data_IF_268858581214
#
_entry.id   IF_268858581214
#
_cell.length_a   1.000
_cell.length_b   1.000
_cell.length_c   1.000
_cell.angle_alpha   90.00
_cell.angle_beta   90.00
_cell.angle_gamma   90.00
#
_symmetry.space_group_name_H-M   'P 1'
#
loop_
_entity.id
_entity.type
_entity.pdbx_description
1 polymer ?
#
# COMPACT_ATOMS: atom_id res chain seq x y z
N UNK A 1 -20.02 10.29 18.13
CA UNK A 1 -18.83 10.57 17.16
C UNK A 1 -17.85 11.42 17.35
N UNK A 2 -16.62 10.56 17.05
CA UNK A 2 -15.11 11.05 17.59
C UNK A 2 -15.46 12.04 16.43
N UNK A 3 -14.84 13.50 17.02
CA UNK A 3 -14.86 14.75 16.25
C UNK A 3 -13.13 14.17 14.95
N UNK A 4 -13.03 14.20 14.18
CA UNK A 4 -11.55 14.37 13.18
C UNK A 4 -11.07 15.20 13.35
N UNK A 5 -10.03 15.43 13.86
CA UNK A 5 -9.26 16.53 14.11
C UNK A 5 -7.47 16.42 13.36
N UNK A 6 -7.20 17.69 13.37
CA UNK A 6 -5.57 17.15 12.30
C UNK A 6 -5.00 17.14 12.94
N UNK A 7 -4.91 17.05 14.32
CA UNK A 7 -4.32 16.60 14.95
C UNK A 7 -4.33 14.96 14.73
N UNK A 8 -5.53 13.97 14.76
CA UNK A 8 -5.37 12.59 14.45
C UNK A 8 -4.89 12.21 13.47
N UNK A 9 -5.31 13.16 12.22
CA UNK A 9 -4.72 13.07 11.31
C UNK A 9 -3.17 12.89 10.99
N UNK A 10 -2.61 13.83 11.83
CA UNK A 10 -1.20 13.77 11.34
C UNK A 10 -0.43 12.30 12.23
N UNK A 11 -1.34 12.08 13.47
CA UNK A 11 -0.82 11.70 13.84
C UNK A 11 -1.28 9.98 13.11
N UNK A 12 -2.29 10.04 12.36
CA UNK A 12 -2.48 8.88 11.60
C UNK A 12 -0.73 8.69 9.97
N UNK A 13 -0.61 9.99 9.66
CA UNK A 13 0.31 9.79 8.56
C UNK A 13 1.76 9.98 9.31
N UNK A 14 1.89 9.66 10.15
CA UNK A 14 3.15 9.68 11.17
C UNK A 14 3.75 11.34 11.08
N UNK A 15 3.30 12.30 10.70
CA UNK A 15 3.92 12.92 10.75
C UNK A 15 4.30 14.17 11.44
N UNK A 16 6.12 13.91 11.32
CA UNK A 16 6.33 14.31 13.07
C UNK A 16 6.33 15.95 13.26
N UNK A 17 5.59 16.46 13.91
CA UNK A 17 5.87 18.19 14.17
C UNK A 17 6.68 18.55 14.93
N UNK A 18 7.68 18.51 13.46
CA UNK A 18 9.16 19.59 13.72
C UNK A 18 8.52 20.89 14.13
N UNK A 19 8.91 21.95 15.22
CA UNK A 19 8.65 22.64 15.20
C UNK A 19 10.11 23.28 14.91
N UNK A 20 11.04 24.09 14.06
CA UNK A 20 12.13 24.26 13.68
C UNK A 20 12.34 25.72 12.88
N UNK A 21 13.40 26.43 13.64
CA UNK A 21 13.61 27.61 12.57
C UNK A 21 15.07 27.43 12.18
N UNK A 22 14.93 27.62 10.73
CA UNK A 22 16.48 27.75 10.19
C UNK A 22 16.36 27.64 8.83
N UNK A 23 17.15 27.88 7.82
CA UNK A 23 17.74 28.39 6.61
C UNK A 23 18.42 26.95 6.29
N UNK A 24 18.00 26.11 5.23
CA UNK A 24 18.72 24.76 4.75
C UNK A 24 18.64 24.10 3.56
N UNK A 25 18.78 23.39 3.06
CA UNK A 25 18.63 22.66 1.89
C UNK A 25 18.25 21.33 2.43
N UNK A 26 17.22 20.66 1.64
CA UNK A 26 16.85 19.62 2.20
C UNK A 26 15.63 18.80 1.74
N UNK A 27 15.52 17.34 1.79
CA UNK A 27 13.95 16.97 1.52
C UNK A 27 13.73 16.75 2.98
N UNK A 28 12.19 17.05 3.41
CA UNK A 28 11.64 16.68 4.37
C UNK A 28 10.06 17.10 4.87
N UNK A 29 9.38 16.73 5.95
CA UNK A 29 7.79 17.43 6.48
C UNK A 29 8.43 17.97 7.72
N UNK A 30 7.66 19.35 7.66
CA UNK A 30 7.76 19.80 8.99
C UNK A 30 6.94 21.01 9.31
N UNK A 31 7.12 21.53 10.56
CA UNK A 31 6.16 22.75 10.49
C UNK A 31 7.69 23.95 10.85
N UNK A 32 7.31 25.14 10.36
CA UNK A 32 8.52 25.91 11.00
C UNK A 32 8.72 27.16 10.01
N UNK A 33 9.35 28.39 10.28
CA UNK A 33 9.68 29.63 9.69
C UNK A 33 10.86 29.53 9.44
N UNK A 34 10.78 29.65 8.31
CA UNK A 34 12.26 29.33 7.80
C UNK A 34 12.74 30.27 6.24
N UNK A 35 13.77 30.16 5.59
CA UNK A 35 14.11 30.56 4.06
C UNK A 35 15.17 29.02 3.75
N UNK A 36 14.21 28.32 2.67
CA UNK A 36 15.15 26.79 2.08
C UNK A 36 14.74 26.10 0.52
N UNK A 37 15.81 25.82 0.53
CA UNK A 37 15.62 24.89 -1.39
C UNK A 37 15.32 23.71 -0.80
N UNK A 38 14.57 22.98 -1.21
CA UNK A 38 14.18 21.60 -1.08
C UNK A 38 12.99 21.26 -1.63
N UNK A 39 12.89 19.92 -1.81
CA UNK A 39 11.39 19.21 -2.35
C UNK A 39 10.93 18.40 -1.01
N UNK A 40 9.74 19.09 -0.54
CA UNK A 40 9.21 18.90 1.06
C UNK A 40 8.10 19.34 0.83
N UNK A 41 7.44 18.66 2.46
CA UNK A 41 5.97 19.06 2.74
C UNK A 41 6.06 19.69 3.76
N UNK A 42 5.08 21.15 3.82
CA UNK A 42 5.78 21.58 5.11
C UNK A 42 4.41 22.69 5.42
N UNK A 43 4.02 22.90 6.83
CA UNK A 43 3.37 23.93 6.79
C UNK A 43 3.78 24.79 7.41
N UNK A 44 4.00 26.26 6.92
CA UNK A 44 4.95 27.81 7.95
C UNK A 44 4.94 28.60 7.15
N UNK A 45 5.40 29.95 7.86
CA UNK A 45 5.61 31.25 7.23
C UNK A 45 6.94 31.20 6.27
N UNK A 46 7.22 31.17 4.93
CA UNK A 46 8.58 30.70 5.28
C UNK A 46 8.48 31.07 3.36
N UNK A 47 9.68 31.91 3.10
CA UNK A 47 9.99 31.88 1.55
C UNK A 47 11.07 30.81 0.88
N UNK A 48 10.29 29.57 0.73
CA UNK A 48 10.95 28.23 -0.17
C UNK A 48 10.93 28.46 -1.59
N UNK A 49 11.96 27.98 -2.46
CA UNK A 49 11.67 27.84 -3.67
C UNK A 49 12.05 25.83 -3.69
N UNK A 50 10.48 25.25 -3.79
CA UNK A 50 10.22 24.01 -3.89
C UNK A 50 9.33 23.40 -5.26
N UNK A 51 9.61 22.90 -5.61
CA UNK A 51 9.01 21.70 -7.25
C UNK A 51 7.71 21.55 -6.30
N UNK A 52 6.72 21.99 -6.14
CA UNK A 52 5.29 21.60 -5.16
C UNK A 52 4.12 22.21 -6.05
N UNK A 53 3.88 21.34 -7.14
CA UNK A 53 2.26 21.60 -7.48
C UNK A 53 1.15 20.85 -6.79
N UNK A 54 2.15 20.83 -5.26
CA UNK A 54 0.55 20.47 -4.21
C UNK A 54 -0.43 21.68 -3.79
N UNK A 55 -1.55 20.67 -4.40
CA UNK A 55 -2.93 21.28 -4.06
C UNK A 55 -3.01 21.42 -2.36
N UNK A 56 -2.81 22.35 -1.45
CA UNK A 56 -2.53 22.33 -0.07
C UNK A 56 -4.20 22.30 0.64
N UNK A 57 -5.21 23.28 -0.13
CA UNK A 57 -6.96 23.06 0.34
C UNK A 57 -7.64 22.58 -0.75
N UNK A 58 -8.95 22.17 -0.50
CA UNK A 58 -9.88 22.49 -1.97
C UNK A 58 -11.21 22.60 -0.49
N UNK A 59 -11.82 23.54 -0.55
CA UNK A 59 -12.93 24.21 0.04
C UNK A 59 -12.95 23.81 1.15
N UNK A 60 -11.58 24.19 2.07
CA UNK A 60 -11.42 24.22 3.85
C UNK A 60 -11.49 23.00 4.14
N UNK A 61 -10.80 22.19 3.02
CA UNK A 61 -10.24 20.68 3.26
C UNK A 61 -8.82 20.57 3.14
N UNK A 62 -8.39 20.20 4.22
CA UNK A 62 -6.61 20.29 4.10
C UNK A 62 -6.49 18.75 2.93
N UNK A 63 -5.33 19.25 2.10
CA UNK A 63 -5.08 17.76 1.07
C UNK A 63 -3.53 17.83 1.86
N UNK A 64 -3.54 15.92 2.04
CA UNK A 64 -2.64 15.59 2.09
C UNK A 64 -1.92 14.96 1.06
N UNK A 65 -0.40 14.69 0.87
CA UNK A 65 -0.04 14.02 -0.25
C UNK A 65 0.50 12.84 0.67
N UNK A 66 -0.48 11.62 0.23
CA UNK A 66 -0.22 10.27 0.83
C UNK A 66 0.22 9.31 -0.19
N UNK A 67 1.56 8.64 -0.06
CA UNK A 67 1.82 7.45 -1.08
C UNK A 67 1.37 8.00 -2.53
N UNK A 68 2.34 9.12 -2.29
CA UNK A 68 2.56 10.30 -4.34
C UNK A 68 0.92 10.82 -4.50
N UNK A 69 -0.02 10.89 -3.68
CA UNK A 69 -1.27 10.47 -3.81
C UNK A 69 -2.05 12.19 -3.12
N UNK A 70 -2.45 12.88 -3.72
CA UNK A 70 -3.70 13.84 -3.41
C UNK A 70 -4.58 13.64 -2.43
N UNK A 71 -4.57 13.39 -1.15
CA UNK A 71 -5.79 13.08 -0.50
C UNK A 71 -6.56 14.18 0.71
N UNK A 72 -7.71 13.90 0.33
CA UNK A 72 -8.71 14.58 1.53
C UNK A 72 -8.85 13.36 2.65
N UNK A 73 -9.02 13.48 4.09
CA UNK A 73 -9.10 12.45 5.02
C UNK A 73 -10.10 13.41 5.70
N UNK A 74 -11.40 12.48 5.79
CA UNK A 74 -12.99 12.69 6.48
C UNK A 74 -13.21 12.01 7.87
N UNK A 75 -12.40 10.51 7.45
CA UNK A 75 -12.46 10.29 8.94
C UNK A 75 -11.21 9.00 9.27
N UNK A 76 -11.24 8.70 10.44
CA UNK A 76 -9.75 7.69 10.89
C UNK A 76 -10.40 6.86 11.55
N UNK A 77 -10.47 5.23 11.60
CA UNK A 77 -10.36 3.96 12.70
C UNK A 77 -9.08 3.54 12.36
N UNK A 78 -8.79 3.45 13.65
CA UNK A 78 -7.47 2.55 13.89
C UNK A 78 -6.37 2.75 12.77
N UNK A 79 -6.30 2.23 12.08
CA UNK A 79 -5.16 1.82 10.86
C UNK A 79 -5.66 2.32 9.41
N UNK A 80 -6.85 2.71 9.76
CA UNK A 80 -8.27 2.29 8.09
C UNK A 80 -8.67 4.53 8.37
N UNK A 81 -8.48 4.80 6.80
CA UNK A 81 -8.90 6.09 6.94
C UNK A 81 -9.80 5.87 6.33
N UNK A 82 -10.80 6.93 5.45
CA UNK A 82 -11.19 7.25 4.30
C UNK A 82 -11.82 8.39 4.17
N UNK A 83 -11.83 9.04 2.66
CA UNK A 83 -11.74 10.58 2.01
C UNK A 83 -11.80 10.23 0.18
N UNK A 84 -11.19 10.84 0.44
CA UNK A 84 -11.09 11.46 -1.18
C UNK A 84 -9.81 11.18 -1.96
N UNK A 85 -9.60 10.96 -3.45
CA UNK A 85 -8.13 11.21 -3.89
C UNK A 85 -8.82 12.14 -4.87
N UNK A 86 -7.81 13.23 -5.62
CA UNK A 86 -7.98 14.21 -6.13
C UNK A 86 -7.76 13.84 -7.06
N UNK A 87 -8.01 13.69 -8.46
CA UNK A 87 -7.86 12.61 -9.49
C UNK A 87 -7.71 14.11 -10.37
N UNK A 88 -7.08 14.09 -11.52
CA UNK A 88 -6.46 15.30 -13.08
C UNK A 88 -8.24 15.94 -13.10
N UNK A 89 -8.20 17.26 -12.70
CA UNK A 89 -9.31 18.24 -13.28
C UNK A 89 -9.90 18.24 -11.64
N UNK A 90 -9.40 17.96 -10.49
CA UNK A 90 -9.81 18.48 -9.12
C UNK A 90 -10.89 17.55 -9.09
N UNK A 91 -11.20 16.57 -9.43
CA UNK A 91 -12.02 15.03 -9.14
C UNK A 91 -11.76 14.22 -8.00
N UNK A 92 -12.94 14.59 -7.40
CA UNK A 92 -12.99 13.96 -6.22
C UNK A 92 -13.94 12.26 -6.00
N UNK A 93 -12.42 11.00 -5.93
CA UNK A 93 -12.93 9.79 -6.09
C UNK A 93 -12.89 9.35 -4.30
N UNK A 94 -14.35 8.38 -4.19
CA UNK A 94 -13.64 8.52 -2.46
C UNK A 94 -12.72 7.28 -2.72
N UNK A 95 -12.44 6.98 -1.47
CA UNK A 95 -11.73 6.04 -1.14
C UNK A 95 -11.04 5.77 0.67
N UNK A 96 -10.51 4.68 0.55
CA UNK A 96 -10.03 4.03 1.53
C UNK A 96 -8.27 4.25 1.69
N UNK A 97 -8.01 4.85 2.83
CA UNK A 97 -6.00 4.62 2.96
C UNK A 97 -6.04 3.59 3.98
N UNK A 98 -5.03 2.90 4.07
CA UNK A 98 -4.96 1.70 5.20
C UNK A 98 -3.18 2.00 5.27
N UNK A 99 -2.60 2.03 6.68
CA UNK A 99 -1.20 2.15 7.06
C UNK A 99 -0.71 0.60 7.45
N UNK A 100 0.04 0.29 7.43
CA UNK A 100 1.22 -0.84 8.80
C UNK A 100 2.66 -0.47 8.14
N UNK A 101 3.28 -0.23 9.11
CA UNK A 101 5.02 -0.23 8.82
C UNK A 101 5.35 1.43 8.50
N UNK A 102 4.36 2.40 8.26
CA UNK A 102 4.86 3.55 7.85
C UNK A 102 4.50 3.13 6.31
N UNK A 103 3.83 2.09 5.92
CA UNK A 103 3.27 2.06 4.85
C UNK A 103 1.97 2.24 4.22
N UNK A 104 1.69 2.97 3.22
CA UNK A 104 0.37 3.38 3.17
C UNK A 104 -0.41 3.44 1.37
N UNK A 105 -1.46 2.69 1.33
CA UNK A 105 -2.15 2.45 0.33
C UNK A 105 -3.01 2.63 0.30
N UNK A 106 -4.14 3.07 -0.94
CA UNK A 106 -5.07 3.83 -1.29
C UNK A 106 -5.73 2.31 -1.91
N UNK A 107 -7.12 2.34 -1.63
CA UNK A 107 -8.46 1.79 -2.63
C UNK A 107 -10.01 2.39 -2.63
N UNK A 108 -10.03 2.11 -3.69
CA UNK A 108 -11.51 2.08 -4.27
C UNK A 108 -12.60 1.55 -3.66
N UNK A 109 -12.02 0.33 -2.38
CA UNK A 109 -12.68 -0.49 -1.74
C UNK A 109 -11.93 -0.54 -0.71
N UNK A 110 -11.89 -1.04 1.00
CA UNK A 110 -10.86 -1.35 1.93
C UNK A 110 -10.41 -2.46 1.07
N UNK A 111 -11.04 -3.86 0.77
CA UNK A 111 -10.45 -4.99 0.55
C UNK A 111 -9.17 -4.34 -0.80
N UNK A 112 -9.42 -3.81 -1.67
CA UNK A 112 -8.34 -3.12 -2.23
C UNK A 112 -7.27 -2.34 -1.58
N UNK A 113 -7.45 -1.60 -0.84
CA UNK A 113 -6.86 -0.92 0.09
C UNK A 113 -5.49 -1.63 0.67
N UNK A 114 -6.15 -2.79 1.57
CA UNK A 114 -5.52 -3.92 2.12
C UNK A 114 -4.94 -4.50 1.15
N UNK A 115 -5.65 -5.03 -0.07
CA UNK A 115 -4.47 -5.66 -1.12
C UNK A 115 -3.47 -4.84 -1.69
N UNK A 116 -3.65 -3.70 -2.03
CA UNK A 116 -2.10 -3.08 -2.19
C UNK A 116 -1.34 -2.90 -1.37
N UNK A 117 -2.01 -2.59 0.17
CA UNK A 117 -1.13 -2.54 1.12
C UNK A 117 0.11 -3.72 1.60
N UNK A 118 -0.71 -5.24 1.08
CA UNK A 118 0.17 -6.36 1.56
C UNK A 118 1.27 -6.54 0.33
N UNK A 119 1.19 -5.86 -0.97
CA UNK A 119 2.12 -5.86 -1.83
C UNK A 119 3.20 -4.99 -1.78
N UNK A 120 2.68 -3.94 -0.93
CA UNK A 120 3.99 -2.81 -0.90
C UNK A 120 4.84 -3.48 0.54
N UNK A 121 4.16 -4.02 1.38
CA UNK A 121 4.99 -4.37 2.59
C UNK A 121 5.52 -5.65 2.38
N UNK A 122 5.65 -6.26 0.99
CA UNK A 122 6.96 -7.31 1.08
C UNK A 122 7.75 -6.60 -0.24
N UNK A 123 7.78 -5.43 -0.90
CA UNK A 123 8.34 -5.10 -2.14
C UNK A 123 10.15 -4.98 -1.95
N UNK A 124 10.21 -5.42 -0.44
CA UNK A 124 12.21 -4.96 0.10
C UNK A 124 12.50 -6.03 0.69
N UNK A 125 10.92 -7.03 1.08
CA UNK A 125 11.66 -8.14 2.37
C UNK A 125 12.61 -9.15 1.01
N UNK A 126 13.28 -10.06 1.52
CA UNK A 126 13.89 -11.26 1.07
C UNK A 126 12.97 -12.37 0.47
N UNK A 127 13.54 -13.59 0.02
CA UNK A 127 12.39 -14.72 -0.48
C UNK A 127 12.01 -15.25 1.04
N UNK A 128 13.13 -15.31 2.02
CA UNK A 128 12.54 -16.43 2.83
C UNK A 128 11.68 -15.52 3.57
N UNK A 129 11.54 -14.58 4.11
CA UNK A 129 10.80 -13.48 4.44
C UNK A 129 8.96 -13.64 3.69
N UNK A 130 9.36 -13.35 2.17
CA UNK A 130 8.27 -13.77 1.54
C UNK A 130 7.55 -14.85 1.40
N UNK A 131 8.55 -16.03 1.64
CA UNK A 131 7.83 -17.67 1.83
C UNK A 131 7.25 -17.82 3.20
N UNK A 132 8.52 -17.57 4.14
CA UNK A 132 7.41 -16.96 5.54
C UNK A 132 6.48 -16.52 6.13
N UNK A 133 6.31 -15.48 5.37
CA UNK A 133 4.77 -14.73 5.28
C UNK A 133 3.53 -15.65 4.50
N UNK A 134 4.02 -16.07 3.04
CA UNK A 134 2.85 -16.97 2.68
C UNK A 134 2.64 -18.11 3.27
N UNK A 135 3.86 -18.81 3.86
CA UNK A 135 3.23 -20.06 4.83
C UNK A 135 2.34 -19.38 6.52
N UNK A 136 2.52 -18.29 6.50
CA UNK A 136 1.92 -17.69 8.09
C UNK A 136 0.65 -17.76 7.70
N UNK A 137 0.58 -17.04 6.14
CA UNK A 137 -1.04 -16.73 5.76
C UNK A 137 -1.77 -18.35 5.59
N UNK A 138 -0.75 -19.13 4.69
CA UNK A 138 -1.79 -20.56 4.10
C UNK A 138 -1.18 -21.52 4.34
N UNK A 139 -1.15 -21.84 6.48
CA UNK A 139 -0.57 -22.61 7.04
C UNK A 139 -0.65 -24.19 6.84
N UNK A 140 -1.73 -24.79 6.41
CA UNK A 140 -1.97 -25.94 5.37
C UNK A 140 -1.72 -25.95 3.99
N UNK A 141 -0.82 -27.11 3.35
CA UNK A 141 -1.04 -26.84 2.04
C UNK A 141 -2.17 -27.74 1.06
N UNK A 142 -2.75 -28.90 1.72
CA UNK A 142 -4.04 -29.40 1.42
C UNK A 142 -5.71 -28.54 1.72
N UNK A 143 -5.56 -27.66 2.53
CA UNK A 143 -6.49 -26.28 2.94
C UNK A 143 -6.72 -26.06 1.76
N UNK A 144 -7.85 -25.79 1.28
CA UNK A 144 -8.38 -24.74 0.25
C UNK A 144 -8.73 -23.09 0.88
N UNK A 145 -7.62 -22.39 0.40
CA UNK A 145 -7.76 -20.58 0.53
C UNK A 145 -8.59 -20.14 -0.48
N UNK A 146 -8.80 -19.15 -0.52
CA UNK A 146 -9.88 -17.90 -1.10
C UNK A 146 -9.07 -17.59 -2.24
N UNK A 147 -8.92 -18.09 -3.63
CA UNK A 147 -8.34 -17.37 -5.03
C UNK A 147 -8.01 -15.79 -4.92
N UNK A 148 -8.41 -14.95 -4.29
CA UNK A 148 -8.25 -13.75 -4.14
C UNK A 148 -6.99 -13.09 -3.23
N UNK A 149 -6.75 -13.92 -2.12
CA UNK A 149 -5.63 -14.44 -1.46
C UNK A 149 -4.64 -15.06 -2.05
N UNK A 150 -5.16 -16.05 -2.57
CA UNK A 150 -3.66 -16.59 -3.48
C UNK A 150 -3.76 -15.77 -4.63
N UNK A 151 -3.71 -14.82 -5.49
CA UNK A 151 -3.68 -13.85 -6.32
C UNK A 151 -3.15 -12.71 -5.84
N UNK A 152 -2.96 -12.43 -4.51
CA UNK A 152 -2.83 -11.18 -4.03
C UNK A 152 -1.21 -11.91 -3.73
N UNK A 153 -0.42 -13.32 -2.63
CA UNK A 153 0.45 -13.68 -2.39
C UNK A 153 1.30 -14.21 -3.33
N UNK A 154 0.78 -14.09 -4.64
CA UNK A 154 1.53 -14.64 -5.83
C UNK A 154 2.44 -13.06 -6.28
N UNK A 155 1.85 -12.40 -6.24
CA UNK A 155 2.49 -11.21 -6.12
C UNK A 155 3.87 -11.03 -5.22
N UNK A 156 3.14 -11.18 -3.84
CA UNK A 156 4.20 -10.98 -2.71
C UNK A 156 5.64 -12.03 -2.99
N UNK A 157 5.00 -13.46 -3.05
CA UNK A 157 6.19 -14.25 -3.28
C UNK A 157 7.23 -13.90 -4.87
N UNK A 158 6.21 -13.59 -5.63
CA UNK A 158 7.15 -13.44 -7.09
C UNK A 158 7.41 -11.65 -8.12
N UNK A 159 6.83 -10.95 -7.31
CA UNK A 159 7.12 -9.82 -8.13
C UNK A 159 6.09 -9.23 -9.13
N UNK A 160 5.17 -10.33 -9.51
CA UNK A 160 4.35 -10.15 -10.43
C UNK A 160 3.21 -8.80 -10.43
N UNK A 161 3.00 -8.70 -11.92
CA UNK A 161 2.55 -6.75 -12.33
C UNK A 161 0.71 -7.91 -11.80
N UNK A 162 -0.11 -6.80 -11.17
CA UNK A 162 -1.42 -7.31 -11.27
C UNK A 162 -2.04 -7.33 -12.88
N UNK A 163 -1.49 -6.52 -13.93
CA UNK A 163 -2.07 -7.20 -15.26
C UNK A 163 -1.62 -8.11 -15.74
N UNK A 164 -0.66 -8.61 -15.41
CA UNK A 164 0.17 -10.56 -16.15
C UNK A 164 -0.68 -11.06 -15.08
N UNK A 165 -0.59 -11.17 -13.64
CA UNK A 165 -1.64 -12.34 -13.04
C UNK A 165 -3.02 -11.85 -13.30
N UNK A 166 -3.63 -11.08 -13.58
CA UNK A 166 -5.50 -10.89 -14.40
C UNK A 166 -4.97 -11.64 -15.91
N UNK A 167 -3.97 -11.04 -16.31
CA UNK A 167 -4.33 -12.17 -17.78
C UNK A 167 -3.88 -13.29 -17.64
N UNK A 168 -3.24 -13.85 -16.99
CA UNK A 168 -2.58 -15.54 -16.60
C UNK A 168 -4.23 -16.39 -15.90
N UNK A 169 -4.64 -15.84 -14.42
CA UNK A 169 -5.95 -15.96 -14.50
C UNK A 169 -7.12 -16.27 -15.28
N UNK A 170 -7.31 -15.07 -16.28
CA UNK A 170 -8.11 -15.09 -17.45
C UNK A 170 -7.59 -16.55 -18.34
N UNK A 171 -6.83 -16.54 -18.71
CA UNK A 171 -5.90 -17.77 -19.93
C UNK A 171 -6.29 -19.04 -19.19
N UNK A 172 -6.58 -19.27 -18.07
CA UNK A 172 -6.59 -20.60 -17.32
C UNK A 172 -7.96 -20.76 -17.08
N UNK A 173 -9.04 -19.88 -17.41
CA UNK A 173 -10.46 -19.76 -16.84
C UNK A 173 -10.52 -19.63 -15.55
N UNK A 174 -9.56 -19.49 -14.98
CA UNK A 174 -9.92 -19.20 -13.07
C UNK A 174 -11.18 -18.30 -12.64
N UNK A 175 -11.38 -18.57 -12.11
CA UNK A 175 -12.54 -17.55 -10.77
C UNK A 175 -11.56 -17.09 -10.06
N UNK A 176 -11.53 -15.86 -9.46
CA UNK A 176 -11.12 -15.12 -8.31
C UNK A 176 -12.23 -15.02 -6.64
N UNK A 177 -13.69 -15.49 -7.37
CA UNK A 177 -14.65 -16.24 -6.07
C UNK A 177 -13.95 -17.62 -5.63
N UNK A 178 -13.43 -18.30 -6.45
CA UNK A 178 -13.51 -19.75 -6.02
C UNK A 178 -12.08 -19.92 -4.88
N UNK A 179 -11.88 -21.20 -4.43
CA UNK A 179 -10.90 -21.21 -3.70
C UNK A 179 -10.07 -22.67 -4.16
N UNK A 180 -8.95 -22.70 -3.61
CA UNK A 180 -7.99 -23.46 -4.20
C UNK A 180 -6.83 -24.04 -3.31
N UNK A 181 -6.37 -24.70 -3.01
CA UNK A 181 -5.21 -25.54 -2.26
C UNK A 181 -3.92 -24.95 -2.88
N UNK A 182 -3.16 -25.35 -1.90
CA UNK A 182 -1.98 -24.65 -1.92
C UNK A 182 -0.91 -25.94 -2.98
N UNK A 183 -1.10 -27.19 -2.93
CA UNK A 183 -0.56 -27.97 -3.73
C UNK A 183 -1.41 -27.30 -4.94
N UNK A 184 -2.72 -26.91 -5.63
CA UNK A 184 -3.10 -26.65 -7.12
C UNK A 184 -2.68 -26.07 -7.58
N UNK A 185 -2.20 -24.32 -6.52
CA UNK A 185 -1.55 -23.26 -6.89
C UNK A 185 -0.67 -23.83 -7.07
N UNK A 186 0.85 -24.55 -6.75
CA UNK A 186 1.72 -24.49 -6.98
C UNK A 186 1.80 -25.15 -8.32
N UNK A 187 0.94 -26.09 -8.76
CA UNK A 187 0.82 -26.97 -10.37
C UNK A 187 0.29 -25.58 -10.91
N UNK A 188 -0.65 -25.37 -11.02
CA UNK A 188 -1.16 -24.11 -11.68
C UNK A 188 0.17 -22.60 -12.20
N UNK A 189 0.91 -22.77 -11.27
CA UNK A 189 1.52 -21.33 -11.12
C UNK A 189 3.51 -21.38 -11.23
N UNK A 190 3.49 -22.70 -11.10
CA UNK A 190 4.80 -23.04 -10.93
C UNK A 190 6.28 -22.93 -12.25
N UNK A 191 5.56 -22.65 -13.31
CA UNK A 191 6.19 -22.46 -14.72
C UNK A 191 5.57 -21.23 -15.38
N UNK A 192 4.82 -20.26 -14.76
CA UNK A 192 4.07 -18.72 -14.83
C UNK A 192 5.85 -17.87 -14.42
N UNK A 193 5.41 -16.83 -14.40
CA UNK A 193 6.41 -15.84 -13.56
C UNK A 193 6.59 -15.71 -12.20
N UNK A 194 8.00 -16.32 -12.01
CA UNK A 194 8.51 -16.28 -10.73
C UNK A 194 8.39 -17.51 -10.00
N UNK A 195 8.05 -18.80 -11.16
CA UNK A 195 8.10 -20.10 -11.06
C UNK A 195 9.13 -20.39 -10.20
N UNK A 196 10.51 -20.10 -9.79
CA UNK A 196 11.22 -20.55 -9.09
C UNK A 196 11.38 -20.77 -7.85
N UNK A 197 10.35 -19.85 -7.59
CA UNK A 197 10.04 -19.45 -6.07
C UNK A 197 8.86 -20.12 -5.28
N UNK A 198 7.84 -20.33 -6.45
CA UNK A 198 7.08 -21.23 -6.34
C UNK A 198 6.84 -22.51 -6.26
N UNK A 199 8.08 -23.24 -7.16
CA UNK A 199 8.61 -24.81 -6.41
C UNK A 199 8.94 -24.70 -5.36
N UNK A 200 9.47 -23.95 -4.86
CA UNK A 200 10.22 -23.83 -3.45
C UNK A 200 9.43 -24.28 -2.46
N UNK A 201 7.35 -23.68 -2.36
CA UNK A 201 6.72 -23.47 -1.16
C UNK A 201 6.74 -25.61 -1.01
N UNK A 202 6.74 -26.20 -1.74
CA UNK A 202 6.30 -27.79 -1.32
C UNK A 202 7.06 -28.35 -0.22
N UNK A 203 8.62 -27.65 -0.34
CA UNK A 203 9.61 -28.11 0.80
C UNK A 203 9.38 -27.63 2.18
N UNK A 204 8.78 -26.24 1.81
CA UNK A 204 8.53 -25.75 3.24
C UNK A 204 7.47 -26.21 3.99
N UNK A 205 6.89 -26.86 3.44
CA UNK A 205 5.51 -27.92 4.16
C UNK A 205 5.80 -29.11 4.22
N UNK A 206 6.91 -29.42 4.08
CA UNK A 206 7.82 -31.08 4.48
C UNK A 206 7.13 -31.54 3.16
N UNK A 207 6.82 -31.32 2.36
CA UNK A 207 6.52 -32.55 1.04
C UNK A 207 7.55 -32.47 0.26
N UNK A 208 7.77 -33.90 0.03
CA UNK A 208 9.36 -33.66 -0.86
C UNK A 208 9.06 -34.70 -1.71
N UNK A 209 9.04 -34.27 -2.95
CA UNK A 209 9.07 -35.07 -3.97
C UNK A 209 9.99 -36.58 -4.21
#
# INVERSE_FOLDING_TARGET
>A
MEVLTDEKIREFLAIDVGYGYGDGYGNGNGYGDGNGYGNGNGYGDGNGYGNGDDIKEINENTVYKIDNTNTIITSIRGNVAQGFIIEKNTKLVPCFVVKENNKFAHGTTLRDAFTSLQEKLYDDSTEEERIGAFKKKFPSYDAKYDNRDLFTYHHVLTGSCRMGRESFVASKGLSLDGKTTIREFVELTKDAYGGEIIKKLPETYGVTD
#
